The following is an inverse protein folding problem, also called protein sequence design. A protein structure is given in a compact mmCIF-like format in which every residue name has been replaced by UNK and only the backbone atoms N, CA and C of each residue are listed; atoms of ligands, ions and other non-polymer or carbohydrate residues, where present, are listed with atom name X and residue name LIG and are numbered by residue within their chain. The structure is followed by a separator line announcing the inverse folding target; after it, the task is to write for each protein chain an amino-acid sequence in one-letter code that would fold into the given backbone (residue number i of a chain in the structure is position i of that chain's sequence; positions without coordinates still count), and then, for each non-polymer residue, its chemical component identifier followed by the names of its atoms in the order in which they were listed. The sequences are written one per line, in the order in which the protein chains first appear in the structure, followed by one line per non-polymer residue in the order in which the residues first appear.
data_IF_206815294068
#
_entry.id   IF_206815294068
#
_cell.length_a   1.000
_cell.length_b   1.000
_cell.length_c   1.000
_cell.angle_alpha   90.00
_cell.angle_beta   90.00
_cell.angle_gamma   90.00
#
_symmetry.space_group_name_H-M   'P 1'
#
loop_
_entity.id
_entity.type
_entity.pdbx_description
1 polymer ?
#
# COMPACT_ATOMS: atom_id res chain seq x y z
N UNK A 1 17.89 -36.23 -10.88
CA UNK A 1 17.77 -34.64 -10.09
C UNK A 1 16.83 -33.88 -10.29
N UNK A 2 15.97 -33.44 -11.40
CA UNK A 2 14.72 -32.54 -11.42
C UNK A 2 13.30 -33.39 -11.24
N UNK A 3 13.24 -34.57 -10.93
CA UNK A 3 11.98 -35.11 -10.50
C UNK A 3 11.75 -35.67 -8.92
N UNK A 4 12.71 -35.45 -8.47
CA UNK A 4 13.22 -35.63 -7.10
C UNK A 4 12.39 -33.88 -6.18
N UNK A 5 13.30 -32.46 -6.93
CA UNK A 5 12.93 -31.52 -6.94
C UNK A 5 11.77 -31.19 -6.96
N UNK A 6 10.57 -31.80 -7.98
CA UNK A 6 9.05 -32.16 -8.12
C UNK A 6 8.31 -32.63 -7.29
N UNK A 7 8.61 -33.91 -6.84
CA UNK A 7 8.45 -34.67 -5.87
C UNK A 7 8.07 -34.31 -4.45
N UNK A 8 9.66 -32.93 -3.94
CA UNK A 8 9.49 -32.39 -2.60
C UNK A 8 8.48 -30.93 -2.68
N UNK A 9 8.53 -30.31 -4.24
CA UNK A 9 7.58 -29.13 -3.97
C UNK A 9 6.36 -29.64 -3.89
N UNK A 10 6.01 -30.87 -4.30
CA UNK A 10 4.66 -31.64 -4.22
C UNK A 10 4.28 -32.06 -2.66
N UNK A 11 5.30 -32.37 -2.04
CA UNK A 11 5.10 -33.27 -0.86
C UNK A 11 4.70 -31.40 0.01
N UNK A 12 6.14 -30.84 0.07
CA UNK A 12 5.95 -29.31 0.59
C UNK A 12 4.40 -28.56 0.56
N UNK A 13 3.76 -28.78 -0.65
CA UNK A 13 2.44 -28.00 -1.21
C UNK A 13 1.59 -28.79 0.06
N UNK A 14 1.32 -29.81 -0.29
CA UNK A 14 0.83 -30.78 0.15
C UNK A 14 0.62 -31.17 1.73
N UNK A 15 1.68 -31.15 2.22
CA UNK A 15 2.35 -30.44 3.76
C UNK A 15 1.62 -29.43 4.55
N UNK A 16 1.58 -28.02 3.54
CA UNK A 16 1.19 -26.75 3.91
C UNK A 16 -0.57 -27.04 3.82
N UNK A 17 -1.02 -27.46 3.02
CA UNK A 17 -2.31 -27.97 3.06
C UNK A 17 -3.07 -29.05 3.68
N UNK A 18 -2.44 -29.85 4.76
CA UNK A 18 -2.67 -30.77 6.04
C UNK A 18 -2.55 -30.19 6.85
N UNK A 19 -1.56 -28.58 6.83
CA UNK A 19 -1.35 -28.12 8.36
C UNK A 19 -2.43 -26.84 8.72
N UNK A 20 -3.00 -26.65 7.99
CA UNK A 20 -3.90 -25.85 8.23
C UNK A 20 -5.13 -25.36 9.20
N UNK A 21 -5.06 -25.21 10.35
CA UNK A 21 -6.11 -25.48 10.75
C UNK A 21 -6.80 -24.31 10.80
N UNK A 22 -8.56 -24.75 10.72
CA UNK A 22 -9.20 -24.01 10.52
C UNK A 22 -9.30 -22.77 11.68
N UNK A 23 -8.79 -21.70 11.03
CA UNK A 23 -9.05 -20.23 11.73
C UNK A 23 -11.08 -19.88 12.06
N UNK A 24 -11.73 -20.56 13.09
CA UNK A 24 -12.79 -20.11 13.47
C UNK A 24 -13.27 -18.61 12.94
N UNK A 25 -13.77 -18.07 12.43
CA UNK A 25 -14.52 -16.53 12.55
C UNK A 25 -15.89 -16.66 11.69
N UNK A 26 -16.93 -16.13 12.42
CA UNK A 26 -18.27 -15.69 11.64
C UNK A 26 -18.86 -16.32 10.39
N UNK A 27 -19.69 -16.04 10.27
CA UNK A 27 -20.97 -16.64 8.96
C UNK A 27 -20.23 -17.21 7.84
N UNK A 28 -18.93 -16.52 7.50
CA UNK A 28 -18.40 -17.14 6.26
C UNK A 28 -17.10 -18.18 6.54
N UNK A 29 -16.96 -18.47 7.94
CA UNK A 29 -16.27 -19.76 8.63
C UNK A 29 -16.88 -20.96 7.84
N UNK A 30 -18.17 -20.68 7.84
CA UNK A 30 -18.76 -21.91 7.54
C UNK A 30 -18.98 -22.81 6.45
N UNK A 31 -18.51 -21.23 5.23
CA UNK A 31 -18.55 -21.68 4.27
C UNK A 31 -16.51 -22.40 3.72
N UNK A 32 -15.76 -21.80 4.30
CA UNK A 32 -14.52 -22.39 4.41
C UNK A 32 -14.42 -23.60 4.86
N UNK A 33 -15.27 -23.82 6.29
CA UNK A 33 -15.32 -25.29 7.21
C UNK A 33 -15.78 -26.01 5.68
N UNK A 34 -16.93 -25.61 5.12
CA UNK A 34 -17.54 -26.98 4.07
C UNK A 34 -16.32 -26.84 3.20
N UNK A 35 -15.09 -26.23 2.57
CA UNK A 35 -14.67 -26.32 1.82
C UNK A 35 -13.64 -27.41 2.63
N UNK A 36 -13.11 -26.61 3.37
CA UNK A 36 -11.93 -28.23 3.69
C UNK A 36 -11.89 -29.22 4.29
N UNK A 37 -13.17 -29.24 5.06
CA UNK A 37 -13.92 -30.42 5.54
C UNK A 37 -14.64 -31.62 4.28
N UNK A 38 -15.13 -31.33 2.94
CA UNK A 38 -15.83 -31.77 2.12
C UNK A 38 -14.64 -32.67 1.36
N UNK A 39 -14.70 -33.54 0.77
CA UNK A 39 -13.63 -34.28 -0.38
C UNK A 39 -13.69 -33.08 -1.55
N UNK A 40 -14.92 -32.68 -2.08
CA UNK A 40 -15.42 -31.98 -3.32
C UNK A 40 -14.88 -30.89 -3.05
N UNK A 41 -14.98 -30.03 -1.84
CA UNK A 41 -14.49 -28.72 -1.18
C UNK A 41 -12.63 -28.93 -1.52
N UNK A 42 -11.99 -29.77 -1.12
CA UNK A 42 -11.15 -29.61 -1.27
C UNK A 42 -10.32 -30.05 -2.44
N UNK A 43 -10.80 -30.81 -3.54
CA UNK A 43 -10.56 -30.64 -4.74
C UNK A 43 -10.90 -29.54 -5.80
N UNK A 44 -12.18 -28.48 -4.70
CA UNK A 44 -12.34 -27.42 -6.04
C UNK A 44 -11.22 -26.37 -5.05
N UNK A 45 -10.84 -26.63 -3.96
CA UNK A 45 -9.05 -25.95 -3.33
C UNK A 45 -8.36 -25.85 -4.07
N UNK A 46 -7.76 -27.13 -4.64
CA UNK A 46 -6.78 -27.81 -4.83
C UNK A 46 -6.42 -26.78 -6.37
N UNK A 47 -7.90 -26.92 -7.19
CA UNK A 47 -7.97 -26.33 -8.24
C UNK A 47 -7.93 -25.30 -8.09
N UNK A 48 -8.58 -24.29 -7.54
CA UNK A 48 -8.73 -22.65 -7.44
C UNK A 48 -6.99 -21.85 -7.03
N UNK A 49 -6.12 -23.49 -6.46
CA UNK A 49 -5.15 -22.60 -6.16
C UNK A 49 -4.30 -22.90 -7.27
N UNK A 50 -3.80 -24.40 -8.07
CA UNK A 50 -3.53 -23.90 -8.96
C UNK A 50 -3.51 -22.91 -10.18
N UNK A 51 -5.00 -22.50 -10.18
CA UNK A 51 -5.23 -20.98 -10.79
C UNK A 51 -4.75 -20.16 -10.56
N UNK A 52 -5.15 -19.69 -8.93
CA UNK A 52 -4.57 -17.99 -8.50
C UNK A 52 -2.79 -18.35 -7.99
N UNK A 53 -2.22 -19.80 -7.49
CA UNK A 53 -1.05 -19.61 -7.10
C UNK A 53 -0.07 -18.66 -8.13
N UNK A 54 -0.11 -19.39 -9.03
CA UNK A 54 0.99 -18.37 -10.45
C UNK A 54 1.11 -17.31 -10.36
N UNK A 55 -0.58 -16.26 -10.02
CA UNK A 55 -0.89 -15.06 -10.12
C UNK A 55 0.06 -14.39 -8.94
N UNK A 56 -0.85 -15.16 -7.60
CA UNK A 56 0.04 -14.42 -6.70
C UNK A 56 1.27 -14.77 -6.57
N UNK A 57 2.26 -15.76 -6.94
CA UNK A 57 3.60 -15.69 -6.88
C UNK A 57 4.15 -14.87 -7.82
N UNK A 58 3.63 -14.49 -9.02
CA UNK A 58 4.01 -13.46 -10.19
C UNK A 58 3.66 -11.79 -9.33
N UNK A 59 2.91 -11.61 -8.58
CA UNK A 59 2.11 -10.50 -8.52
C UNK A 59 3.54 -10.07 -6.72
N UNK A 60 3.43 -11.20 -6.70
CA UNK A 60 4.24 -11.16 -4.88
C UNK A 60 6.38 -11.03 -6.02
N UNK A 61 6.34 -11.56 -6.77
CA UNK A 61 7.75 -11.45 -7.54
C UNK A 61 8.12 -9.99 -7.96
N UNK A 62 6.70 -9.34 -8.78
CA UNK A 62 6.94 -8.35 -9.39
C UNK A 62 7.24 -6.98 -8.27
N UNK A 63 6.31 -7.13 -7.71
CA UNK A 63 6.32 -6.32 -6.04
C UNK A 63 7.99 -6.47 -5.65
N UNK A 64 8.38 -7.86 -5.07
CA UNK A 64 9.90 -7.67 -4.30
C UNK A 64 11.08 -7.31 -5.27
N UNK A 65 10.67 -7.52 -6.56
CA UNK A 65 11.92 -6.80 -7.96
C UNK A 65 11.80 -5.50 -7.83
N UNK A 66 10.23 -4.87 -7.83
CA UNK A 66 10.15 -3.26 -7.70
C UNK A 66 10.87 -2.73 -6.23
N UNK A 67 10.73 -3.55 -5.40
CA UNK A 67 10.89 -2.92 -3.70
C UNK A 67 12.57 -2.94 -3.70
N UNK A 68 13.11 -3.96 -3.92
CA UNK A 68 14.52 -3.90 -4.45
C UNK A 68 15.22 -3.21 -5.35
N UNK A 69 14.72 -2.68 -6.60
CA UNK A 69 14.87 -2.01 -7.15
C UNK A 69 15.28 -0.33 -6.66
N UNK A 70 14.05 -0.07 -5.96
CA UNK A 70 13.33 1.52 -5.35
C UNK A 70 14.45 1.28 -4.26
N UNK A 71 14.76 0.71 -3.41
CA UNK A 71 16.01 0.50 -2.76
C UNK A 71 17.03 1.13 -2.73
N UNK A 72 17.58 0.29 -4.25
CA UNK A 72 18.76 0.30 -4.61
C UNK A 72 19.15 1.93 -5.20
N UNK A 73 18.22 2.59 -5.51
CA UNK A 73 17.87 3.85 -6.22
C UNK A 73 17.69 4.84 -5.33
N UNK A 74 16.79 4.48 -4.36
CA UNK A 74 16.83 5.42 -3.15
C UNK A 74 18.39 5.55 -2.36
N UNK A 75 19.30 4.21 -2.30
CA UNK A 75 20.43 4.44 -1.49
C UNK A 75 21.32 4.76 -2.57
N UNK A 76 21.38 4.84 -3.54
CA UNK A 76 22.22 5.73 -4.57
C UNK A 76 21.64 7.09 -4.59
N UNK A 77 20.98 7.83 -4.65
CA UNK A 77 20.88 9.12 -3.96
C UNK A 77 20.73 9.68 -2.87
N UNK A 78 21.16 8.90 -2.04
CA UNK A 78 21.27 9.30 -0.85
C UNK A 78 22.61 9.49 -0.35
N UNK A 79 22.97 9.18 -1.49
CA UNK A 79 24.85 9.60 -1.53
C UNK A 79 24.70 10.78 -1.70
N UNK A 80 23.71 11.11 -2.56
CA UNK A 80 23.98 12.75 -3.16
C UNK A 80 22.89 14.12 -2.43
N UNK A 81 21.79 13.62 -2.21
CA UNK A 81 21.15 14.28 -0.70
C UNK A 81 20.51 13.31 0.14
N UNK A 82 20.67 13.57 1.39
CA UNK A 82 19.91 13.26 2.79
C UNK A 82 18.68 12.85 2.40
N UNK A 83 18.19 13.72 1.94
CA UNK A 83 16.25 13.68 1.69
C UNK A 83 16.01 12.33 1.05
N UNK A 84 16.66 11.77 0.58
CA UNK A 84 16.42 10.35 -0.76
C UNK A 84 16.64 8.97 1.15
N UNK A 85 16.87 9.68 2.04
CA UNK A 85 17.43 8.40 2.98
C UNK A 85 16.23 7.40 3.39
N UNK A 86 16.02 6.54 3.13
CA UNK A 86 14.97 5.09 3.09
C UNK A 86 14.57 5.69 4.66
N UNK A 87 15.39 5.64 5.75
CA UNK A 87 14.45 5.64 7.03
C UNK A 87 14.09 6.75 7.48
N UNK A 88 14.37 7.98 6.67
CA UNK A 88 13.65 9.41 7.20
C UNK A 88 12.81 9.33 6.11
N UNK A 89 12.68 8.85 4.72
CA UNK A 89 10.86 8.85 4.09
C UNK A 89 10.53 7.90 5.03
N UNK A 90 10.81 6.87 5.54
CA UNK A 90 9.84 6.02 5.90
C UNK A 90 9.37 6.73 7.29
N UNK A 91 10.18 7.42 7.95
CA UNK A 91 9.39 8.26 9.42
C UNK A 91 8.17 9.09 8.74
N UNK A 92 8.85 9.86 7.90
CA UNK A 92 7.57 10.88 7.18
C UNK A 92 6.67 10.22 7.19
N UNK A 93 6.99 8.97 6.21
CA UNK A 93 5.65 8.55 5.95
C UNK A 93 4.62 8.19 7.24
N UNK A 94 5.30 7.50 8.21
CA UNK A 94 4.41 7.49 9.41
C UNK A 94 4.05 8.53 9.90
N UNK A 95 4.46 9.52 9.97
CA UNK A 95 4.17 10.68 10.67
C UNK A 95 2.93 11.39 9.15
N UNK A 96 3.13 11.16 8.28
CA UNK A 96 1.89 11.37 7.12
C UNK A 96 1.12 10.96 7.85
N UNK A 97 1.20 9.22 7.55
CA UNK A 97 -0.26 7.93 7.85
C UNK A 97 -1.07 8.51 8.78
N UNK A 98 -0.54 8.71 10.09
CA UNK A 98 -1.01 8.92 11.20
C UNK A 98 -2.05 10.61 11.55
N UNK A 99 -1.28 11.24 11.02
CA UNK A 99 -2.00 12.97 11.15
C UNK A 99 -3.09 12.82 10.26
N UNK A 100 -3.24 12.36 8.56
CA UNK A 100 -4.11 12.40 7.70
C UNK A 100 -4.90 11.73 8.38
N UNK A 101 -5.04 10.63 8.72
CA UNK A 101 -5.79 9.80 9.45
C UNK A 101 -6.46 9.52 10.85
N UNK A 102 -5.68 10.76 11.28
CA UNK A 102 -6.38 11.70 12.84
C UNK A 102 -7.33 12.89 12.08
N UNK A 103 -6.79 13.71 11.20
CA UNK A 103 -7.31 14.60 10.54
C UNK A 103 -8.80 14.06 10.02
N UNK A 104 -8.95 12.96 9.20
CA UNK A 104 -10.19 12.38 8.97
C UNK A 104 -11.15 11.99 9.85
N UNK A 105 -10.43 11.56 10.97
CA UNK A 105 -11.80 11.20 11.96
C UNK A 105 -11.84 12.18 13.21
N UNK A 106 -11.23 13.70 12.92
CA UNK A 106 -11.67 14.77 13.65
C UNK A 106 -12.23 16.24 12.52
N UNK A 107 -12.52 15.81 11.79
CA UNK A 107 -13.31 16.35 10.00
C UNK A 107 -12.66 17.66 9.74
N UNK A 108 -11.44 17.84 10.03
CA UNK A 108 -10.52 18.89 9.82
C UNK A 108 -8.99 18.55 8.82
N UNK A 109 -9.01 19.04 7.83
CA UNK A 109 -8.12 18.58 6.96
C UNK A 109 -6.56 19.77 7.25
N UNK A 110 -7.29 20.82 7.86
CA UNK A 110 -6.39 22.36 7.93
C UNK A 110 -4.88 21.84 8.43
N UNK A 111 -5.38 20.78 9.82
CA UNK A 111 -3.72 20.85 10.23
C UNK A 111 -2.99 19.58 9.72
N UNK A 112 -3.67 19.27 8.59
CA UNK A 112 -2.94 17.87 7.63
C UNK A 112 -2.57 18.72 6.65
N UNK A 113 -2.62 20.03 6.31
CA UNK A 113 -2.22 20.52 4.73
C UNK A 113 -0.98 20.77 4.92
N UNK A 114 0.44 20.73 5.42
CA UNK A 114 1.47 20.87 5.85
C UNK A 114 2.20 19.55 5.11
N UNK A 115 1.53 18.30 5.19
CA UNK A 115 1.67 17.07 5.39
C UNK A 115 1.41 16.74 4.03
N UNK A 116 0.70 17.28 2.63
CA UNK A 116 0.01 17.38 1.89
C UNK A 116 0.92 17.93 0.61
N UNK A 117 0.58 17.40 -0.55
CA UNK A 117 0.71 18.69 -1.98
C UNK A 117 -0.48 19.35 -2.22
N UNK A 118 -0.28 20.86 -2.22
CA UNK A 118 -1.54 22.30 -2.42
C UNK A 118 -2.93 21.51 -2.83
N UNK A 119 -2.60 20.63 -4.23
CA UNK A 119 -3.33 19.81 -5.14
C UNK A 119 -4.37 18.85 -4.47
N UNK A 120 -3.20 18.10 -4.03
CA UNK A 120 -3.80 16.61 -3.12
C UNK A 120 -4.76 17.22 -1.98
N UNK A 121 -4.22 17.89 -0.99
CA UNK A 121 -4.88 18.42 0.08
C UNK A 121 -6.77 19.68 -0.09
N UNK A 122 -6.80 19.90 -1.02
CA UNK A 122 -7.48 20.98 -2.19
C UNK A 122 -8.84 19.68 -2.56
N UNK A 123 -8.39 18.31 -3.21
CA UNK A 123 -8.96 17.64 -3.64
C UNK A 123 -9.64 16.98 -2.68
N UNK A 124 -9.04 16.37 -1.82
CA UNK A 124 -9.59 15.91 -0.32
C UNK A 124 -10.56 16.56 0.17
N UNK A 125 -10.17 17.49 0.49
CA UNK A 125 -11.04 18.99 1.49
C UNK A 125 -12.27 18.58 0.37
N UNK A 126 -12.26 19.01 -0.65
CA UNK A 126 -13.39 19.57 -1.69
C UNK A 126 -14.37 17.62 -1.91
N UNK A 127 -13.73 16.89 -2.16
CA UNK A 127 -14.13 15.66 -2.75
C UNK A 127 -14.59 14.59 -1.67
N UNK A 128 -14.17 14.22 -0.90
CA UNK A 128 -14.51 13.43 0.24
C UNK A 128 -15.08 14.70 1.85
N UNK A 129 -14.50 15.40 2.77
CA UNK A 129 -14.65 15.59 3.67
C UNK A 129 -16.40 16.88 3.33
N UNK A 130 -16.35 17.32 2.84
CA UNK A 130 -17.17 18.39 2.58
C UNK A 130 -18.85 17.99 2.14
N UNK A 131 -18.40 17.17 1.12
CA UNK A 131 -18.98 15.62 0.29
C UNK A 131 -19.64 15.00 1.63
N UNK A 132 -18.92 14.23 2.31
CA UNK A 132 -19.35 13.45 3.72
C UNK A 132 -20.63 14.38 4.48
N UNK A 133 -20.00 15.80 4.99
CA UNK A 133 -20.41 16.59 5.59
C UNK A 133 -22.14 17.22 5.59
N UNK A 134 -22.13 17.45 3.55
CA UNK A 134 -23.59 17.82 3.19
C UNK A 134 -24.82 16.69 3.37
N UNK A 135 -23.51 15.11 2.83
CA UNK A 135 -24.58 14.05 3.29
C UNK A 135 -24.50 13.51 4.84
N UNK A 136 -24.49 14.24 5.48
CA UNK A 136 -24.62 13.67 7.25
C UNK A 136 -23.97 12.51 7.79
N UNK A 137 -23.03 12.48 7.05
CA UNK A 137 -21.88 11.21 7.04
C UNK A 137 -20.72 11.79 7.89
N UNK A 138 -19.48 11.03 8.67
CA UNK A 138 -18.26 10.95 9.29
C UNK A 138 -17.66 10.36 9.18
N UNK A 139 -16.47 10.37 8.67
CA UNK A 139 -15.14 8.89 8.67
C UNK A 139 -15.29 9.08 10.20
N UNK A 140 -14.87 7.62 10.44
CA UNK A 140 -14.26 6.50 11.36
C UNK A 140 -13.31 6.07 11.16
N UNK A 141 -12.34 7.07 11.70
CA UNK A 141 -10.90 5.98 11.77
C UNK A 141 -10.15 6.03 12.31
N UNK A 142 -9.58 4.85 12.61
CA UNK A 142 -8.61 4.80 14.13
C UNK A 142 -7.57 3.73 13.59
N UNK A 143 -6.25 3.51 13.93
CA UNK A 143 -4.92 3.28 13.54
C UNK A 143 -4.64 2.71 14.28
N UNK A 144 -4.75 1.23 14.77
CA UNK A 144 -3.95 0.10 15.82
C UNK A 144 -2.24 0.16 15.58
N UNK A 145 -1.76 -0.04 14.63
CA UNK A 145 -0.75 0.01 14.24
C UNK A 145 -0.35 0.10 12.79
N UNK A 146 0.80 0.26 11.55
CA UNK A 146 1.22 -0.21 10.57
C UNK A 146 2.03 -1.42 10.84
N UNK A 147 1.70 -2.49 9.76
CA UNK A 147 2.60 -3.64 10.03
C UNK A 147 3.58 -3.69 8.90
N UNK A 148 3.18 -3.39 7.71
CA UNK A 148 4.39 -3.10 6.85
C UNK A 148 4.63 -1.93 5.90
N UNK A 149 5.72 -2.00 5.74
CA UNK A 149 6.21 -0.70 4.71
C UNK A 149 7.15 -0.90 3.95
N UNK A 150 6.76 -0.87 2.25
CA UNK A 150 7.56 -1.54 1.45
C UNK A 150 7.82 -0.06 0.19
N UNK A 151 8.65 0.34 -0.14
CA UNK A 151 9.13 1.53 -1.37
C UNK A 151 8.63 0.53 -2.33
N UNK A 152 7.73 1.26 -3.53
CA UNK A 152 7.62 -0.02 -5.02
C UNK A 152 7.83 0.99 -6.04
N UNK A 153 7.67 2.10 -5.85
CA UNK A 153 8.51 3.05 -6.99
C UNK A 153 9.57 4.21 -6.45
N UNK A 154 10.36 4.74 -7.58
CA UNK A 154 11.23 5.81 -6.86
C UNK A 154 11.31 6.79 -8.29
N UNK A 155 10.97 7.65 -8.43
CA UNK A 155 11.60 8.18 -10.14
C UNK A 155 11.85 9.70 -9.58
N UNK A 156 13.24 10.11 -10.14
CA UNK A 156 14.25 11.37 -9.34
C UNK A 156 13.73 12.24 -10.76
N UNK A 157 13.87 13.36 -10.39
CA UNK A 157 13.68 14.32 -11.13
C UNK A 157 14.99 15.43 -10.51
N UNK A 158 15.50 15.66 -11.62
CA UNK A 158 16.46 16.56 -11.98
C UNK A 158 16.56 17.82 -12.36
N UNK A 159 15.46 18.33 -12.21
CA UNK A 159 14.45 19.54 -12.33
C UNK A 159 14.29 20.64 -11.47
N UNK A 160 15.02 21.98 -11.89
CA UNK A 160 14.71 23.23 -10.65
C UNK A 160 16.09 22.47 -9.70
N UNK A 161 15.59 23.01 -8.29
CA UNK A 161 16.54 23.02 -7.22
C UNK A 161 16.24 22.09 -6.52
N UNK A 162 17.81 21.45 -5.59
CA UNK A 162 17.32 20.45 -4.92
C UNK A 162 16.07 18.87 -5.24
N UNK A 163 16.86 18.48 -6.44
CA UNK A 163 15.81 17.49 -6.66
C UNK A 163 14.21 17.25 -6.91
N UNK A 164 13.95 18.57 -6.92
CA UNK A 164 12.54 19.21 -6.40
C UNK A 164 11.22 18.36 -7.49
N UNK A 165 10.51 17.68 -7.19
CA UNK A 165 9.46 16.93 -7.94
C UNK A 165 9.78 16.03 -8.01
N UNK A 166 10.40 14.76 -7.47
CA UNK A 166 10.69 13.58 -7.34
C UNK A 166 9.96 13.03 -6.50
N UNK A 167 9.65 11.96 -6.46
CA UNK A 167 8.02 10.92 -6.13
C UNK A 167 8.80 9.65 -5.74
N UNK A 168 8.07 9.27 -4.97
CA UNK A 168 8.39 7.75 -4.24
C UNK A 168 7.15 7.42 -4.09
N UNK A 169 7.14 6.16 -4.35
CA UNK A 169 5.54 5.46 -3.98
C UNK A 169 6.02 4.37 -2.98
N UNK A 170 4.75 3.91 -1.94
CA UNK A 170 5.36 3.04 -1.02
C UNK A 170 3.93 2.05 -0.73
N UNK A 171 3.71 0.97 -0.95
CA UNK A 171 3.08 0.21 -0.05
C UNK A 171 2.78 0.31 1.64
N UNK A 172 1.66 0.54 1.92
CA UNK A 172 1.35 0.39 3.46
C UNK A 172 0.08 -0.51 3.45
N UNK A 173 0.48 -1.46 4.57
CA UNK A 173 -0.52 -2.11 5.47
C UNK A 173 -0.39 -1.83 6.98
N UNK A 174 -1.65 -1.54 7.24
CA UNK A 174 -1.82 -1.17 8.77
C UNK A 174 -3.26 -1.71 9.04
N UNK A 175 -3.01 -1.95 10.30
CA UNK A 175 -4.45 -2.60 11.31
C UNK A 175 -5.31 -1.27 11.58
N UNK A 176 -6.34 -1.28 11.10
CA UNK A 176 -7.10 -0.25 11.42
C UNK A 176 -8.45 -0.65 11.38
N UNK A 177 -9.38 0.49 12.05
CA UNK A 177 -10.83 0.67 11.65
C UNK A 177 -11.14 1.79 10.87
N UNK A 178 -11.84 1.51 9.38
CA UNK A 178 -12.36 2.89 8.91
C UNK A 178 -13.65 2.71 8.23
N UNK A 179 -14.61 3.09 8.36
CA UNK A 179 -16.01 3.18 8.49
C UNK A 179 -16.50 4.50 8.03
N UNK A 180 -17.25 4.65 7.36
CA UNK A 180 -18.54 6.28 7.31
C UNK A 180 -19.83 5.67 8.24
N UNK A 181 -20.22 6.35 8.75
CA UNK A 181 -21.00 6.46 9.31
C UNK A 181 -22.24 7.81 9.19
N UNK A 182 -23.38 7.62 9.45
CA UNK A 182 -24.60 8.54 9.76
C UNK A 182 -24.75 9.20 10.77
N UNK A 183 -24.41 10.65 10.96
CA UNK A 183 -23.90 11.33 12.08
C UNK A 183 -25.64 11.12 12.96
N UNK A 184 -26.35 11.57 12.35
CA UNK A 184 -27.92 11.56 13.01
C UNK A 184 -28.15 10.15 14.00
N UNK A 185 -27.75 8.91 13.31
CA UNK A 185 -27.96 7.37 13.71
C UNK A 185 -26.96 6.66 13.96
N UNK A 186 -25.30 6.95 13.72
CA UNK A 186 -24.26 6.00 13.62
C UNK A 186 -24.29 4.57 13.55
N UNK A 187 -25.52 4.77 12.19
CA UNK A 187 -25.60 3.86 11.05
C UNK A 187 -24.34 3.62 10.63
N UNK A 188 -23.72 2.57 10.10
CA UNK A 188 -22.55 2.53 9.10
C UNK A 188 -23.02 2.12 8.02
N UNK A 189 -22.63 2.95 6.58
CA UNK A 189 -22.71 2.92 5.51
C UNK A 189 -21.82 2.41 4.47
N UNK A 190 -20.80 2.44 5.35
CA UNK A 190 -19.62 1.71 4.64
C UNK A 190 -18.50 1.07 5.22
N UNK A 191 -17.67 0.29 5.11
CA UNK A 191 -16.62 -0.08 6.19
C UNK A 191 -16.87 -1.21 6.77
N UNK A 192 -15.99 -1.38 8.12
CA UNK A 192 -16.66 -1.97 9.36
C UNK A 192 -15.87 -1.51 10.28
N UNK A 193 -16.69 -1.24 11.79
CA UNK A 193 -16.13 -0.96 13.07
C UNK A 193 -14.85 -2.03 13.28
N UNK A 194 -15.05 -3.16 13.21
CA UNK A 194 -13.65 -3.93 13.02
C UNK A 194 -12.54 -3.84 13.17
N UNK A 195 -11.49 -3.87 13.53
CA UNK A 195 -9.83 -4.08 13.17
C UNK A 195 -9.56 -4.96 12.04
N UNK A 196 -9.41 -4.37 10.79
CA UNK A 196 -9.05 -5.05 9.50
C UNK A 196 -7.48 -4.91 9.51
N UNK A 197 -7.05 -5.97 8.54
CA UNK A 197 -5.67 -5.18 8.27
C UNK A 197 -6.38 -4.54 6.38
N UNK A 198 -5.61 -3.41 6.46
CA UNK A 198 -5.79 -2.22 5.03
C UNK A 198 -4.42 -2.01 4.54
N UNK A 199 -4.62 -2.35 2.91
CA UNK A 199 -3.46 -2.08 2.40
C UNK A 199 -4.01 -0.86 1.53
N UNK A 200 -2.85 0.12 1.45
CA UNK A 200 -3.07 1.24 0.75
C UNK A 200 -2.12 1.53 0.24
N UNK A 201 -2.12 2.29 -0.64
CA UNK A 201 -0.71 3.10 -1.53
C UNK A 201 -0.20 4.55 -1.76
N UNK A 202 0.77 5.33 -1.16
CA UNK A 202 0.97 6.36 -0.60
C UNK A 202 2.07 6.90 -1.35
N UNK A 203 1.62 7.49 -2.33
CA UNK A 203 2.71 8.40 -3.11
C UNK A 203 3.23 9.81 -2.34
N UNK A 204 4.42 10.14 -2.46
CA UNK A 204 5.13 11.45 -1.85
C UNK A 204 5.81 11.75 -2.94
N UNK A 205 5.32 13.60 -2.79
CA UNK A 205 6.59 14.11 -3.74
C UNK A 205 7.48 14.84 -3.02
N UNK A 206 9.05 15.13 -3.42
CA UNK A 206 9.24 16.08 -2.86
C UNK A 206 9.19 17.68 -2.99
N UNK A 207 8.46 18.13 -2.18
CA UNK A 207 8.22 19.90 -2.43
C UNK A 207 8.96 20.64 -1.05
N UNK A 208 9.83 21.85 -1.97
CA UNK A 208 10.33 22.81 -0.78
C UNK A 208 11.57 21.47 0.18
N UNK A 209 12.07 20.78 -0.14
CA UNK A 209 12.95 19.74 0.50
C UNK A 209 11.87 18.79 1.50
N UNK A 210 10.78 18.82 1.54
CA UNK A 210 10.20 18.13 2.14
C UNK A 210 9.04 17.20 1.57
N UNK A 211 9.28 15.55 1.74
CA UNK A 211 8.42 14.54 1.11
C UNK A 211 7.07 14.89 1.74
N UNK A 212 5.98 15.56 0.71
CA UNK A 212 4.32 15.78 1.03
C UNK A 212 3.44 14.49 0.33
N UNK A 213 2.72 13.79 1.18
CA UNK A 213 1.29 13.29 0.26
C UNK A 213 0.79 13.79 -0.84
N UNK A 214 1.00 13.48 -2.05
CA UNK A 214 0.74 13.60 -3.43
C UNK A 214 -0.89 12.88 -4.01
N UNK A 215 -0.66 11.53 -3.31
CA UNK A 215 -1.60 10.49 -3.41
C UNK A 215 -1.88 9.38 -2.59
N UNK A 216 -3.39 8.92 -2.31
CA UNK A 216 -3.23 7.78 -1.65
C UNK A 216 -4.47 7.13 -2.40
N UNK A 217 -4.12 5.77 -2.96
CA UNK A 217 -4.59 4.62 -3.45
C UNK A 217 -5.27 3.20 -2.55
N UNK A 218 -5.98 2.91 -3.38
CA UNK A 218 -6.41 1.42 -2.77
C UNK A 218 -5.29 0.18 -2.59
N UNK A 219 -4.80 -0.71 -2.28
CA UNK A 219 -3.62 -1.29 -2.52
C UNK A 219 -3.27 -2.47 -3.35
N UNK A 220 -4.80 -2.73 -4.29
CA UNK A 220 -5.02 -3.09 -5.78
C UNK A 220 -4.24 -2.26 -6.64
N UNK A 221 -3.94 -1.25 -6.30
CA UNK A 221 -2.37 -0.59 -7.01
C UNK A 221 -1.56 -0.63 -7.29
N UNK A 222 -0.87 -1.52 -6.08
CA UNK A 222 0.59 -1.64 -6.13
C UNK A 222 0.91 -2.77 -7.06
N UNK A 223 0.53 -3.09 -8.11
CA UNK A 223 1.37 -3.37 -9.01
C UNK A 223 1.26 -2.73 -10.31
N UNK A 224 0.19 -2.31 -10.20
CA UNK A 224 0.48 -1.15 -11.48
C UNK A 224 1.88 -0.31 -11.38
N UNK A 225 2.25 0.42 -10.20
CA UNK A 225 3.00 0.99 -9.77
C UNK A 225 4.53 0.06 -10.10
N UNK A 226 4.36 -1.41 -9.11
CA UNK A 226 5.86 -1.88 -9.41
C UNK A 226 6.32 -2.67 -10.87
N UNK A 227 5.02 -2.53 -11.76
CA UNK A 227 5.23 -2.53 -13.55
C UNK A 227 5.94 -1.17 -13.93
N UNK A 228 5.49 -0.15 -13.99
CA UNK A 228 6.32 1.12 -14.16
C UNK A 228 7.99 1.18 -14.06
N UNK A 229 8.59 0.77 -13.02
CA UNK A 229 9.74 0.51 -12.60
C UNK A 229 10.70 -0.05 -13.22
N UNK A 230 10.46 -0.87 -14.53
CA UNK A 230 10.57 -1.48 -15.13
C UNK A 230 11.18 -0.99 -16.34
N UNK A 231 10.21 0.47 -16.73
CA UNK A 231 10.64 1.22 -17.91
C UNK A 231 11.30 2.51 -17.48
N UNK A 232 11.68 2.64 -15.86
CA UNK A 232 12.34 3.34 -15.37
C UNK A 232 13.86 3.64 -15.94
N UNK A 233 14.81 4.86 -16.63
CA UNK A 233 16.19 4.81 -16.61
C UNK A 233 17.04 4.55 -15.25
N UNK A 234 17.98 3.90 -15.27
CA UNK A 234 19.15 3.67 -14.58
C UNK A 234 19.17 4.94 -13.80
N UNK A 235 19.00 4.93 -12.08
CA UNK A 235 18.81 5.87 -11.66
C UNK A 235 20.32 7.20 -12.17
N UNK A 236 21.68 6.56 -11.95
CA UNK A 236 22.74 7.31 -12.67
C UNK A 236 22.40 8.25 -13.67
N UNK A 237 21.71 8.19 -14.56
CA UNK A 237 21.34 8.40 -16.11
C UNK A 237 20.89 9.97 -16.13
N UNK A 238 20.16 9.89 -14.58
CA UNK A 238 18.89 10.85 -14.41
C UNK A 238 19.62 12.04 -13.50
N UNK A 239 20.85 11.72 -13.43
CA UNK A 239 21.85 13.31 -12.72
C UNK A 239 22.37 14.00 -13.95
N UNK A 240 23.04 13.61 -14.61
CA UNK A 240 23.50 13.79 -16.19
C UNK A 240 22.47 14.49 -17.14
N UNK A 241 21.11 13.80 -16.77
CA UNK A 241 19.89 14.59 -17.87
C UNK A 241 19.50 15.74 -17.62
N UNK A 242 19.58 16.39 -16.48
CA UNK A 242 19.51 17.65 -15.92
C UNK A 242 20.32 19.04 -16.10
N UNK A 243 21.67 18.94 -16.61
CA UNK A 243 22.77 19.97 -17.19
C UNK A 243 22.22 20.26 -18.55
N UNK A 244 21.12 20.11 -19.43
CA UNK A 244 20.62 20.70 -20.58
C UNK A 244 19.42 21.15 -20.76
N UNK A 245 19.44 22.40 -20.07
CA UNK A 245 18.29 23.32 -20.39
C UNK A 245 19.26 24.64 -20.10
#
# INVERSE_FOLDING_TARGET
MKQHKRALVAVVVLSLLVLCEPAFAGPGGKIASAAFESFWGRIGLFILTIIFLPLIIYVSMREKLAERRTQKDLRFMSMHSPDFEWLKIQERLKDCFFRIHSSWDDEDLSSAAEWMTDWYWQNQQLVHLERWKKEGLKNVCDVKKISNIRPLLFVHRNRGQEHEDSMVVIAVRAKMKDYLQKTDTGKVVEGSKRYKEVSTVWSLTLNDGQWRVSNIDAGSMSLAYAKIVKDLPDIQSTLISGSRV
#
